data_IF_853833758389
#
_entry.id   IF_853833758389
#
_cell.length_a   1.000
_cell.length_b   1.000
_cell.length_c   1.000
_cell.angle_alpha   90.00
_cell.angle_beta   90.00
_cell.angle_gamma   90.00
#
_symmetry.space_group_name_H-M   'P 1'
#
loop_
_entity.id
_entity.type
_entity.pdbx_description
1 polymer ?
#
# COMPACT_ATOMS: atom_id res chain seq x y z
N UNK A 1 30.53 -5.67 2.19
CA UNK A 1 29.25 -6.54 1.65
C UNK A 1 28.40 -5.36 0.82
N UNK A 2 28.37 -5.34 -0.14
CA UNK A 2 27.48 -4.46 -1.24
C UNK A 2 25.99 -4.98 -1.10
N UNK A 3 25.29 -4.31 -0.14
CA UNK A 3 23.82 -4.99 -0.45
C UNK A 3 23.48 -4.42 -1.95
N UNK A 4 22.61 -5.77 -2.46
CA UNK A 4 22.28 -5.09 -3.95
C UNK A 4 21.51 -3.99 -4.16
N UNK A 5 21.64 -3.14 -4.64
CA UNK A 5 20.09 -2.08 -4.48
C UNK A 5 19.69 -2.52 -5.76
N UNK A 6 18.52 -2.84 -4.82
CA UNK A 6 17.09 -2.48 -5.72
C UNK A 6 17.29 -1.48 -6.84
N UNK A 7 16.85 -1.95 -8.07
CA UNK A 7 16.66 -0.99 -8.96
C UNK A 7 15.62 0.07 -8.70
N UNK A 8 15.89 1.32 -8.79
CA UNK A 8 14.94 2.42 -7.87
C UNK A 8 13.73 2.29 -8.66
N UNK A 9 13.44 1.48 -9.55
CA UNK A 9 12.15 2.00 -10.57
C UNK A 9 11.56 0.67 -9.87
N UNK A 10 11.63 -0.27 -8.99
CA UNK A 10 10.71 -1.11 -8.36
C UNK A 10 10.45 -0.93 -7.19
N UNK A 11 11.34 0.33 -6.12
CA UNK A 11 10.42 0.76 -5.34
C UNK A 11 9.49 1.24 -4.63
N UNK A 12 8.52 1.68 -5.25
CA UNK A 12 6.80 1.64 -5.14
C UNK A 12 5.93 -0.38 -4.69
N UNK A 13 6.77 -0.71 -5.78
CA UNK A 13 6.22 -2.31 -5.85
C UNK A 13 7.00 -3.26 -4.50
N UNK A 14 7.79 -2.54 -4.14
CA UNK A 14 8.40 -3.17 -2.64
C UNK A 14 7.13 -3.02 -1.36
N UNK A 15 6.81 -1.65 -1.57
CA UNK A 15 5.41 -1.09 -1.05
C UNK A 15 4.32 -1.63 -0.99
N UNK A 16 3.82 -1.95 -2.39
CA UNK A 16 2.36 -2.39 -2.48
C UNK A 16 2.49 -3.57 -3.06
N UNK A 17 3.18 -4.22 -3.36
CA UNK A 17 3.37 -5.74 -3.43
C UNK A 17 2.41 -6.65 -2.90
N UNK A 18 2.44 -6.00 -0.99
CA UNK A 18 2.23 -6.98 -0.43
C UNK A 18 0.80 -6.54 -0.09
N UNK A 19 -0.16 -5.62 -0.98
CA UNK A 19 -1.74 -5.78 -1.36
C UNK A 19 -1.86 -6.74 -1.97
N UNK A 20 -2.48 -7.85 -1.15
CA UNK A 20 -2.72 -9.32 -2.21
C UNK A 20 -3.78 -9.45 -2.91
N UNK A 21 -4.55 -8.54 -3.30
CA UNK A 21 -5.92 -8.40 -3.42
C UNK A 21 -6.21 -8.11 -4.66
N UNK A 22 -5.00 -7.05 -5.34
CA UNK A 22 -5.22 -6.11 -6.04
C UNK A 22 -4.36 -5.95 -7.68
N UNK A 23 -4.53 -5.92 -8.44
CA UNK A 23 -3.82 -6.28 -9.80
C UNK A 23 -2.36 -4.75 -9.74
N UNK A 24 -1.29 -5.49 -9.79
CA UNK A 24 -0.15 -4.49 -9.86
C UNK A 24 0.76 -4.75 -11.76
N UNK A 25 0.42 -3.79 -12.17
CA UNK A 25 0.37 -3.50 -13.89
C UNK A 25 1.48 -2.75 -14.28
N UNK A 26 2.53 -3.29 -14.15
CA UNK A 26 3.65 -2.46 -15.36
C UNK A 26 3.31 -2.06 -16.73
N UNK A 27 3.37 -1.06 -16.79
CA UNK A 27 3.26 -0.63 -18.67
C UNK A 27 4.56 0.43 -18.55
N UNK A 28 5.29 -0.44 -19.64
CA UNK A 28 6.29 0.40 -20.34
C UNK A 28 7.45 -0.51 -21.30
N UNK A 29 8.82 -0.05 -21.14
CA UNK A 29 9.55 -0.76 -21.56
C UNK A 29 9.87 -1.97 -21.66
N UNK A 30 10.45 -3.07 -21.80
CA UNK A 30 10.99 -4.61 -21.61
C UNK A 30 11.98 -5.08 -20.61
N UNK A 31 12.92 -3.70 -20.36
CA UNK A 31 13.76 -3.38 -19.53
C UNK A 31 13.42 -3.43 -18.26
N UNK A 32 12.42 -3.29 -17.73
CA UNK A 32 11.99 -3.79 -16.68
C UNK A 32 10.66 -4.86 -16.13
N UNK A 33 11.07 -5.54 -17.58
CA UNK A 33 9.65 -7.34 -17.57
C UNK A 33 10.25 -8.16 -16.68
N UNK A 34 11.65 -7.41 -15.92
CA UNK A 34 12.39 -9.01 -15.10
C UNK A 34 12.60 -7.72 -13.33
N UNK A 35 11.69 -6.71 -13.45
CA UNK A 35 11.94 -6.21 -11.90
C UNK A 35 11.14 -7.29 -11.05
N UNK A 36 11.77 -7.68 -10.19
CA UNK A 36 11.29 -8.82 -9.61
C UNK A 36 10.22 -8.52 -8.44
N UNK A 37 8.91 -8.66 -9.19
CA UNK A 37 7.84 -8.54 -8.03
C UNK A 37 7.43 -9.81 -7.96
N UNK A 38 8.05 -10.75 -7.69
CA UNK A 38 7.51 -12.20 -6.83
C UNK A 38 6.75 -11.41 -5.78
N UNK A 39 5.50 -11.48 -5.80
CA UNK A 39 4.36 -10.89 -4.87
C UNK A 39 5.05 -11.75 -3.33
N UNK A 40 5.52 -10.76 -2.66
CA UNK A 40 6.31 -11.56 -0.99
C UNK A 40 5.06 -11.26 -0.47
N UNK A 41 4.13 -11.87 -0.34
CA UNK A 41 2.91 -12.20 0.76
C UNK A 41 2.30 -13.13 0.59
N UNK A 42 2.02 -14.22 1.81
CA UNK A 42 0.81 -15.16 2.06
C UNK A 42 -0.34 -13.67 2.29
N UNK A 43 -1.58 -14.45 1.73
CA UNK A 43 -2.60 -13.59 1.51
C UNK A 43 -3.35 -13.54 3.37
N UNK A 44 -3.60 -12.86 3.62
CA UNK A 44 -3.97 -12.89 5.52
C UNK A 44 -4.56 -14.24 5.70
N UNK A 45 -4.69 -14.78 6.68
CA UNK A 45 -5.06 -15.74 7.44
C UNK A 45 -6.86 -15.90 6.63
N UNK A 46 -8.01 -14.38 7.01
CA UNK A 46 -9.14 -14.44 7.03
C UNK A 46 -9.32 -13.70 5.83
N UNK A 47 -8.41 -13.61 4.58
CA UNK A 47 -8.63 -13.02 3.08
C UNK A 47 -9.84 -14.41 2.60
N UNK A 48 -11.03 -13.68 2.42
CA UNK A 48 -11.82 -14.32 1.71
C UNK A 48 -11.41 -15.23 0.35
N UNK A 49 -10.06 -14.30 -0.63
CA UNK A 49 -9.36 -14.36 -1.41
C UNK A 49 -8.25 -14.98 -0.99
N UNK A 50 -8.05 -16.35 -2.00
CA UNK A 50 -6.49 -16.89 -1.48
C UNK A 50 -5.81 -16.58 -2.64
N UNK A 51 -6.41 -15.98 -3.30
CA UNK A 51 -5.53 -15.29 -4.63
C UNK A 51 -3.91 -14.88 -4.94
N UNK A 52 -2.87 -15.01 -5.39
CA UNK A 52 -1.66 -14.24 -4.66
C UNK A 52 -1.92 -13.17 -5.77
N UNK A 53 -1.25 -12.15 -5.03
CA UNK A 53 -1.17 -10.42 -5.87
C UNK A 53 -1.18 -10.89 -7.71
N UNK A 54 -1.65 -10.13 -8.53
CA UNK A 54 -1.47 -10.31 -10.37
C UNK A 54 -0.74 -9.48 -10.42
N UNK A 55 1.22 -9.62 -11.24
CA UNK A 55 2.07 -8.96 -11.29
C UNK A 55 2.07 -9.15 -12.87
N UNK A 56 1.80 -8.18 -13.49
CA UNK A 56 1.79 -8.41 -15.19
C UNK A 56 2.57 -6.79 -15.79
N UNK A 57 3.46 -7.14 -16.83
CA UNK A 57 4.34 -6.59 -17.56
C UNK A 57 3.05 -6.32 -18.81
N UNK A 58 3.02 -5.04 -19.35
CA UNK A 58 2.36 -4.65 -20.23
C UNK A 58 3.34 -4.04 -21.12
N UNK A 59 3.80 -4.12 -22.23
CA UNK A 59 4.69 -3.52 -23.05
C UNK A 59 3.82 -2.22 -23.42
N UNK A 60 4.44 -1.25 -23.65
CA UNK A 60 4.39 -0.10 -24.51
C UNK A 60 4.74 0.20 -26.34
N UNK A 61 3.81 0.70 -26.75
CA UNK A 61 3.88 0.86 -27.76
C UNK A 61 4.22 1.85 -28.23
N UNK A 62 4.67 2.16 -29.76
CA UNK A 62 5.32 3.84 -30.55
C UNK A 62 4.27 4.29 -30.70
N UNK A 63 3.93 5.54 -30.32
CA UNK A 63 2.68 6.18 -30.77
C UNK A 63 1.62 6.81 -29.43
N UNK A 64 0.94 7.78 -29.34
CA UNK A 64 0.61 7.91 -28.65
C UNK A 64 -1.02 7.39 -28.19
N UNK A 65 -1.51 7.29 -29.63
CA UNK A 65 -3.06 6.62 -29.31
C UNK A 65 -3.31 4.94 -29.93
N UNK A 66 -2.01 4.54 -29.81
CA UNK A 66 -1.90 2.94 -29.90
C UNK A 66 -1.25 2.48 -28.26
N UNK A 67 -0.72 3.55 -27.63
CA UNK A 67 -0.32 3.14 -26.14
C UNK A 67 -1.50 3.32 -25.29
N UNK A 68 -2.09 4.39 -25.18
CA UNK A 68 -3.45 4.49 -24.51
C UNK A 68 -4.62 3.32 -24.80
N UNK A 69 -4.83 2.67 -26.23
CA UNK A 69 -5.47 1.53 -26.51
C UNK A 69 -5.26 0.31 -26.17
N UNK A 70 -3.79 0.34 -26.07
CA UNK A 70 -3.01 -1.03 -25.65
C UNK A 70 -3.11 -1.06 -23.71
N UNK A 71 -3.06 0.17 -23.45
CA UNK A 71 -2.92 0.24 -21.71
C UNK A 71 -4.44 0.06 -21.08
N UNK A 72 -5.56 0.32 -22.54
CA UNK A 72 -7.18 0.39 -21.98
C UNK A 72 -7.40 -1.10 -21.91
N UNK A 73 -6.96 -1.61 -23.11
CA UNK A 73 -7.41 -3.35 -23.42
C UNK A 73 -6.41 -3.97 -22.70
N UNK A 74 -5.85 -4.02 -22.07
CA UNK A 74 -4.51 -4.53 -21.17
C UNK A 74 -5.53 -4.47 -19.56
N UNK A 75 -5.98 -3.51 -19.95
CA UNK A 75 -6.57 -2.83 -17.93
C UNK A 75 -7.96 -3.46 -17.73
N UNK A 76 -8.75 -2.80 -19.01
CA UNK A 76 -10.11 -3.88 -19.03
C UNK A 76 -10.05 -5.63 -19.12
N UNK A 77 -9.30 -6.04 -19.85
CA UNK A 77 -9.04 -7.63 -20.08
C UNK A 77 -8.52 -8.04 -18.70
N UNK A 78 -7.89 -7.86 -18.38
CA UNK A 78 -7.30 -8.53 -16.98
C UNK A 78 -8.37 -7.91 -15.89
N UNK A 79 -8.76 -6.68 -15.82
CA UNK A 79 -10.16 -6.15 -14.42
C UNK A 79 -10.98 -7.62 -14.75
N UNK A 80 -11.48 -7.55 -16.27
CA UNK A 80 -12.44 -8.68 -16.21
C UNK A 80 -12.27 -9.88 -16.42
N UNK A 81 -10.84 -10.30 -16.35
CA UNK A 81 -10.84 -12.14 -16.08
C UNK A 81 -10.54 -12.21 -14.99
N UNK A 82 -9.82 -11.08 -13.98
CA UNK A 82 -9.33 -11.83 -12.94
C UNK A 82 -10.14 -11.10 -11.89
N UNK A 83 -11.04 -10.09 -11.84
CA UNK A 83 -11.95 -9.08 -10.40
C UNK A 83 -11.07 -8.93 -9.75
N UNK A 84 -10.03 -8.28 -9.85
CA UNK A 84 -9.31 -7.96 -8.45
C UNK A 84 -9.98 -6.88 -8.02
N UNK A 85 -9.68 -6.33 -6.86
CA UNK A 85 -10.35 -5.55 -5.54
C UNK A 85 -9.80 -3.98 -6.03
N UNK A 86 -9.01 -3.66 -6.96
CA UNK A 86 -7.99 -2.43 -6.70
C UNK A 86 -6.70 -2.70 -8.21
N UNK A 87 -6.45 -1.50 -8.71
CA UNK A 87 -5.23 -1.81 -9.90
C UNK A 87 -4.26 -0.68 -9.69
N UNK A 88 -2.91 -1.23 -9.27
CA UNK A 88 -1.73 -0.44 -9.70
C UNK A 88 -1.63 0.30 -10.94
N UNK A 89 -1.09 0.70 -11.12
CA UNK A 89 -0.38 1.14 -12.77
C UNK A 89 0.59 1.78 -12.47
N UNK A 90 1.96 0.75 -13.12
CA UNK A 90 3.39 1.83 -12.67
C UNK A 90 4.23 1.64 -14.06
N UNK A 91 3.80 3.15 -14.36
CA UNK A 91 4.50 3.42 -15.73
C UNK A 91 5.96 3.49 -15.87
N UNK A 92 6.68 2.92 -16.78
CA UNK A 92 8.23 2.90 -16.85
C UNK A 92 8.60 3.29 -18.58
N UNK A 93 9.86 3.98 -18.40
CA UNK A 93 10.23 4.42 -19.37
C UNK A 93 9.84 4.89 -20.63
N UNK A 94 9.26 4.16 -21.52
CA UNK A 94 7.87 5.03 -22.41
C UNK A 94 6.72 5.29 -21.99
N UNK A 95 6.28 4.61 -20.73
CA UNK A 95 4.80 4.76 -19.50
C UNK A 95 4.83 6.19 -18.97
N UNK A 96 6.25 6.28 -18.78
CA UNK A 96 6.59 7.42 -18.02
C UNK A 96 6.21 8.76 -18.86
N UNK A 97 6.96 9.01 -20.34
CA UNK A 97 6.51 10.03 -21.37
C UNK A 97 5.30 9.66 -21.73
N UNK A 98 4.36 9.09 -21.24
CA UNK A 98 2.87 9.31 -21.75
C UNK A 98 2.18 9.98 -20.72
N UNK A 99 2.75 9.85 -19.53
CA UNK A 99 2.15 10.85 -18.24
C UNK A 99 1.08 10.99 -18.11
N UNK A 100 0.49 12.07 -18.24
CA UNK A 100 -1.08 12.18 -18.61
C UNK A 100 -2.21 11.74 -18.87
N UNK A 101 -2.03 10.74 -20.32
CA UNK A 101 -2.37 10.17 -20.85
C UNK A 101 -2.34 8.42 -19.93
N UNK A 102 -1.66 8.06 -19.16
CA UNK A 102 -1.38 6.93 -18.24
C UNK A 102 -2.98 7.09 -17.11
N UNK A 103 -2.90 8.54 -17.18
CA UNK A 103 -3.66 9.19 -15.81
C UNK A 103 -5.32 9.05 -16.44
N UNK A 104 -5.33 9.65 -17.59
CA UNK A 104 -6.62 9.88 -18.54
C UNK A 104 -7.06 8.14 -18.64
N UNK A 105 -6.09 7.16 -19.10
CA UNK A 105 -6.64 5.79 -18.93
C UNK A 105 -7.22 5.13 -17.57
N UNK A 106 -6.45 5.40 -16.78
CA UNK A 106 -7.08 4.89 -15.35
C UNK A 106 -7.64 5.09 -15.15
N UNK A 107 -8.41 6.63 -15.20
CA UNK A 107 -9.65 7.37 -14.26
C UNK A 107 -10.64 6.75 -15.84
N UNK A 108 -10.71 6.45 -17.19
CA UNK A 108 -11.76 5.79 -17.77
C UNK A 108 -11.94 4.17 -17.21
N UNK A 109 -10.98 3.46 -17.06
CA UNK A 109 -10.92 2.42 -16.67
C UNK A 109 -11.83 2.42 -15.03
N UNK A 110 -11.58 3.10 -14.27
CA UNK A 110 -12.02 3.13 -12.76
C UNK A 110 -13.18 3.41 -13.08
N UNK A 111 -13.65 4.44 -13.72
CA UNK A 111 -15.10 4.83 -14.43
C UNK A 111 -16.14 3.73 -14.34
N UNK A 112 -15.13 2.91 -15.92
CA UNK A 112 -16.47 1.96 -16.37
C UNK A 112 -16.46 0.87 -15.50
N UNK A 113 -15.42 0.45 -14.50
CA UNK A 113 -14.92 -1.31 -13.73
C UNK A 113 -15.78 -0.91 -12.33
N UNK A 114 -15.86 0.45 -12.05
CA UNK A 114 -16.02 0.87 -10.26
C UNK A 114 -15.22 0.37 -9.66
N UNK A 115 -14.03 -0.16 -10.21
CA UNK A 115 -12.67 -0.61 -8.76
C UNK A 115 -11.56 1.15 -9.07
N UNK A 116 -11.21 0.93 -7.77
CA UNK A 116 -9.65 2.28 -7.96
C UNK A 116 -8.98 1.81 -9.16
N UNK A 117 -8.41 2.33 -9.59
CA UNK A 117 -7.02 2.13 -11.21
C UNK A 117 -6.41 3.18 -10.60
N UNK A 118 -5.42 3.27 -9.99
CA UNK A 118 -4.08 3.99 -9.47
C UNK A 118 -2.99 3.92 -10.58
N UNK A 119 -2.54 4.89 -10.98
CA UNK A 119 -1.54 5.32 -11.42
C UNK A 119 -0.21 5.48 -10.31
N UNK A 120 0.67 4.99 -10.39
CA UNK A 120 1.41 5.45 -9.21
C UNK A 120 3.13 5.71 -9.87
N UNK A 121 3.29 6.62 -9.83
CA UNK A 121 4.07 7.64 -10.60
C UNK A 121 5.42 8.02 -9.89
N UNK A 122 6.57 7.48 -10.05
CA UNK A 122 8.14 7.26 -9.28
C UNK A 122 8.82 8.27 -9.93
N UNK A 123 8.65 8.91 -11.11
CA UNK A 123 9.12 9.58 -11.71
C UNK A 123 8.10 11.48 -11.34
N UNK A 124 9.30 12.24 -11.54
CA UNK A 124 8.49 13.82 -11.67
C UNK A 124 8.88 14.79 -13.03
N UNK A 125 8.45 15.65 -13.05
CA UNK A 125 8.61 16.19 -14.28
C UNK A 125 10.07 16.25 -14.56
N UNK A 126 10.08 16.46 -15.86
CA UNK A 126 11.66 16.60 -16.65
C UNK A 126 12.58 15.74 -15.93
N UNK A 127 12.09 14.23 -15.95
CA UNK A 127 13.04 13.55 -15.36
C UNK A 127 13.65 13.39 -14.09
N UNK A 128 13.03 14.11 -12.64
CA UNK A 128 13.69 14.11 -11.82
C UNK A 128 12.54 13.30 -10.82
N UNK A 129 13.94 12.55 -10.30
CA UNK A 129 13.38 11.07 -9.56
C UNK A 129 12.35 11.62 -8.38
N UNK A 130 11.32 10.98 -8.35
CA UNK A 130 10.54 10.75 -7.51
C UNK A 130 10.78 9.79 -5.90
N UNK A 131 10.40 9.84 -5.28
CA UNK A 131 10.97 9.39 -3.51
C UNK A 131 9.91 7.89 -3.94
N UNK A 132 10.09 7.01 -4.43
CA UNK A 132 9.54 5.71 -4.76
C UNK A 132 8.28 5.36 -3.53
N UNK A 133 8.82 5.34 -2.36
CA UNK A 133 8.21 5.28 -1.19
C UNK A 133 7.24 5.97 -0.98
N UNK A 134 7.37 7.76 -1.17
CA UNK A 134 6.44 8.65 -1.44
C UNK A 134 5.35 8.46 -2.70
N UNK A 135 5.42 8.09 -3.76
CA UNK A 135 4.38 7.06 -4.51
C UNK A 135 3.58 6.15 -4.42
N UNK A 136 4.32 5.45 -3.43
CA UNK A 136 3.68 4.11 -2.82
C UNK A 136 2.57 4.60 -1.96
N UNK A 137 2.95 5.70 -1.06
CA UNK A 137 2.00 6.04 0.19
C UNK A 137 0.92 6.94 -0.29
N UNK A 138 1.29 7.96 -1.35
CA UNK A 138 0.37 8.41 -1.80
C UNK A 138 -0.66 7.78 -2.71
N UNK A 139 -0.20 6.67 -3.21
CA UNK A 139 -0.94 5.29 -3.52
C UNK A 139 -1.55 4.84 -2.83
N UNK A 140 -1.51 4.71 -1.41
CA UNK A 140 -2.40 3.27 -0.81
C UNK A 140 -3.24 4.63 0.22
N UNK A 141 -2.56 5.91 -0.02
CA UNK A 141 -3.91 6.77 0.64
C UNK A 141 -4.77 7.48 0.02
N UNK A 142 -4.58 7.09 -1.50
CA UNK A 142 -6.04 7.17 -2.24
C UNK A 142 -7.11 6.56 -2.28
N UNK A 143 -7.14 5.42 -1.54
CA UNK A 143 -7.39 4.36 -1.12
C UNK A 143 -8.07 4.18 -0.04
N UNK A 144 -7.31 4.77 1.29
CA UNK A 144 -8.19 5.45 2.60
C UNK A 144 -9.45 6.10 2.22
N UNK A 145 -10.34 6.35 3.24
CA UNK A 145 -11.13 6.82 3.45
C UNK A 145 -12.67 6.82 2.31
N UNK A 146 -11.95 5.95 1.48
CA UNK A 146 -12.59 5.22 0.97
C UNK A 146 -14.15 3.95 1.48
N UNK A 147 -13.72 3.48 2.49
CA UNK A 147 -14.82 2.67 3.07
C UNK A 147 -15.28 2.95 4.00
N UNK A 148 -16.34 2.00 4.73
CA UNK A 148 -16.76 2.27 5.91
C UNK A 148 -16.11 1.74 6.94
N UNK A 149 -16.05 2.78 8.20
CA UNK A 149 -15.19 2.50 9.69
C UNK A 149 -16.45 1.83 10.44
N UNK A 150 -17.58 1.53 10.41
CA UNK A 150 -18.53 0.96 11.36
C UNK A 150 -17.99 -0.61 11.23
N UNK A 151 -18.07 -0.57 12.70
CA UNK A 151 -17.54 -2.11 13.54
C UNK A 151 -15.81 -2.13 13.81
N UNK A 152 -15.16 -0.74 13.66
CA UNK A 152 -13.95 -0.56 14.14
C UNK A 152 -13.95 -0.30 15.69
N UNK A 153 -13.33 -1.18 16.38
CA UNK A 153 -13.06 -0.95 17.89
C UNK A 153 -12.51 0.25 18.11
N UNK A 154 -13.00 1.22 18.88
CA UNK A 154 -11.94 2.33 19.26
C UNK A 154 -10.66 1.94 20.34
N UNK A 155 -10.27 0.44 20.22
CA UNK A 155 -9.23 0.41 20.95
C UNK A 155 -8.26 -0.34 20.01
N UNK A 156 -9.11 0.26 18.44
CA UNK A 156 -8.09 -1.01 17.22
C UNK A 156 -6.54 0.05 16.86
N UNK A 157 -6.20 -0.57 15.75
CA UNK A 157 -4.86 0.33 15.48
C UNK A 157 -4.03 -0.36 13.96
N UNK A 158 -3.66 0.34 13.49
CA UNK A 158 -2.61 0.13 12.04
C UNK A 158 -1.30 -0.07 12.50
N UNK A 159 -0.93 -0.78 11.59
CA UNK A 159 0.65 -1.00 11.79
C UNK A 159 1.38 -0.90 10.72
N UNK A 160 2.44 0.23 10.74
CA UNK A 160 2.65 1.24 9.76
C UNK A 160 4.15 0.49 9.92
N UNK A 161 4.86 -0.02 8.86
CA UNK A 161 5.98 -1.06 8.98
C UNK A 161 7.37 -0.80 7.87
N UNK A 162 8.49 -0.43 8.66
CA UNK A 162 9.08 -0.33 7.32
C UNK A 162 9.48 -1.79 6.71
N UNK A 163 10.26 -1.99 5.45
CA UNK A 163 10.75 -3.10 4.85
C UNK A 163 11.66 -3.95 5.84
N UNK A 164 11.90 -3.54 6.30
CA UNK A 164 13.04 -4.10 7.66
C UNK A 164 12.67 -4.69 8.70
N UNK A 165 11.36 -4.14 9.00
CA UNK A 165 10.72 -4.09 10.30
C UNK A 165 9.22 -5.37 10.41
N UNK A 166 9.08 -5.60 8.51
CA UNK A 166 8.19 -6.72 8.61
C UNK A 166 8.06 -7.46 9.79
N UNK A 167 8.69 -8.09 9.69
CA UNK A 167 8.95 -9.43 11.07
C UNK A 167 8.70 -9.14 12.16
N UNK A 168 9.29 -7.62 12.62
CA UNK A 168 8.68 -7.28 14.05
C UNK A 168 6.83 -6.84 14.00
N UNK A 169 6.33 -6.04 13.30
CA UNK A 169 5.10 -6.30 12.94
C UNK A 169 4.51 -7.14 12.62
N UNK A 170 4.67 -8.44 11.76
CA UNK A 170 3.78 -9.18 11.77
C UNK A 170 4.01 -10.37 13.25
N UNK A 171 4.78 -9.91 13.96
CA UNK A 171 4.64 -10.33 15.39
C UNK A 171 4.01 -9.76 16.54
N UNK A 172 4.09 -8.41 15.96
CA UNK A 172 3.02 -7.36 17.03
C UNK A 172 1.42 -7.83 16.60
N UNK A 173 0.89 -7.73 15.17
CA UNK A 173 0.19 -8.44 15.13
C UNK A 173 -0.47 -9.62 15.69
N UNK A 174 0.21 -10.33 15.74
CA UNK A 174 -0.14 -11.56 16.51
C UNK A 174 -0.52 -11.48 17.98
N UNK A 175 0.56 -10.67 18.71
CA UNK A 175 0.86 -10.23 20.28
C UNK A 175 -1.19 -9.45 20.66
N UNK A 176 -1.12 -8.36 18.99
CA UNK A 176 -2.37 -7.50 19.42
C UNK A 176 -4.01 -8.52 19.55
N UNK A 177 -3.99 -9.51 18.27
CA UNK A 177 -4.43 -10.43 18.04
C UNK A 177 -5.45 -11.37 19.75
N UNK A 178 -3.92 -11.87 19.65
CA UNK A 178 -4.19 -12.38 21.05
C UNK A 178 -4.66 -11.62 22.33
N UNK A 179 -4.03 -10.92 22.43
CA UNK A 179 -4.71 -9.39 23.39
C UNK A 179 -5.83 -8.97 23.70
N UNK A 180 -6.69 -9.29 22.01
CA UNK A 180 -8.12 -8.79 21.94
C UNK A 180 -7.87 -7.40 20.87
N UNK A 181 -6.78 -6.79 21.21
CA UNK A 181 -6.27 -5.29 19.94
C UNK A 181 -6.53 -5.66 18.55
N UNK A 182 -7.98 -4.86 17.92
CA UNK A 182 -8.25 -5.00 16.79
C UNK A 182 -6.60 -4.48 15.77
N UNK A 183 -6.38 -4.84 14.54
CA UNK A 183 -5.39 -4.63 13.60
C UNK A 183 -6.10 -4.58 12.44
N UNK A 184 -6.54 -3.50 11.89
CA UNK A 184 -7.52 -3.25 10.99
C UNK A 184 -6.80 -2.96 9.63
N UNK A 185 -5.50 -2.64 9.73
CA UNK A 185 -4.28 -3.05 8.48
C UNK A 185 -3.01 -3.04 8.94
N UNK A 186 -2.32 -3.58 8.05
CA UNK A 186 -0.74 -4.09 8.33
C UNK A 186 -0.05 -3.45 7.11
N UNK A 187 0.59 -2.37 6.80
CA UNK A 187 1.72 -2.21 5.71
C UNK A 187 2.77 -1.48 5.49
N UNK A 188 3.36 -1.96 4.61
CA UNK A 188 3.35 -3.02 3.87
C UNK A 188 3.11 -4.75 4.82
N UNK A 189 2.30 -5.39 4.14
CA UNK A 189 2.16 -6.87 4.27
C UNK A 189 0.74 -6.95 4.94
N UNK A 190 -0.01 -8.21 4.13
CA UNK A 190 -0.70 -8.93 4.94
C UNK A 190 -2.04 -7.82 5.19
N UNK A 191 -2.54 -6.77 4.31
CA UNK A 191 -3.50 -6.24 4.37
C UNK A 191 -4.24 -6.47 2.86
N UNK A 192 -5.51 -6.35 2.68
CA UNK A 192 -6.71 -6.32 1.54
C UNK A 192 -6.80 -5.21 1.54
N UNK A 193 -7.28 -5.15 -0.06
CA UNK A 193 -8.00 -2.99 -0.41
C UNK A 193 -9.00 -2.96 0.58
N UNK A 194 -9.74 -3.76 1.30
CA UNK A 194 -10.45 -3.51 2.15
C UNK A 194 -10.15 -3.06 2.90
N UNK A 195 -8.82 -3.72 3.71
CA UNK A 195 -8.78 -2.97 4.63
C UNK A 195 -8.20 -1.42 5.04
N UNK A 196 -7.26 -1.39 3.79
CA UNK A 196 -6.65 -0.25 3.05
C UNK A 196 -7.74 0.94 3.31
N UNK A 197 -9.06 0.75 2.44
CA UNK A 197 -9.72 1.45 2.26
C UNK A 197 -10.84 2.27 3.54
N UNK A 198 -10.88 1.13 5.18
CA UNK A 198 -11.36 1.15 6.15
C UNK A 198 -9.94 1.63 7.37
N UNK A 199 -8.77 1.63 6.99
CA UNK A 199 -7.30 2.30 7.90
C UNK A 199 -7.70 3.62 8.14
N UNK A 200 -8.47 4.39 7.99
CA UNK A 200 -8.77 5.72 8.53
C UNK A 200 -9.15 5.79 9.59
N UNK A 201 -10.18 4.49 10.12
CA UNK A 201 -11.25 4.49 11.42
C UNK A 201 -10.28 3.91 12.74
N UNK A 202 -9.00 3.73 12.62
CA UNK A 202 -8.19 3.27 13.69
C UNK A 202 -8.11 4.38 14.66
N UNK A 203 -7.99 4.01 15.89
CA UNK A 203 -7.46 4.76 17.13
C UNK A 203 -5.93 5.18 17.31
N UNK A 204 -5.57 4.57 16.34
CA UNK A 204 -3.37 5.04 16.50
C UNK A 204 -2.69 4.09 15.04
N UNK A 205 -1.59 4.55 14.51
CA UNK A 205 -1.01 4.01 13.87
C UNK A 205 0.19 3.89 14.53
N UNK A 206 0.81 2.77 14.62
CA UNK A 206 1.86 2.42 14.89
C UNK A 206 2.95 2.02 14.00
N UNK A 207 4.02 2.83 13.91
CA UNK A 207 5.43 3.10 13.04
C UNK A 207 6.03 2.94 13.47
N UNK A 208 6.55 1.71 12.73
CA UNK A 208 7.73 0.40 13.29
C UNK A 208 8.57 0.44 12.41
N UNK A 209 10.23 0.99 12.59
CA UNK A 209 11.26 1.14 12.68
C UNK A 209 11.19 2.37 11.00
N UNK A 210 9.96 3.05 10.62
CA UNK A 210 9.92 4.56 10.05
C UNK A 210 9.95 4.90 8.68
N UNK A 211 10.72 5.07 7.96
CA UNK A 211 10.67 5.25 6.46
C UNK A 211 9.58 6.25 5.88
N UNK A 212 9.69 5.76 4.81
CA UNK A 212 8.00 5.79 4.15
C UNK A 212 6.44 5.89 4.81
N UNK A 213 6.54 4.61 5.28
CA UNK A 213 5.52 4.41 6.41
C UNK A 213 5.37 5.63 7.46
N UNK A 214 6.26 6.82 7.52
CA UNK A 214 6.30 7.70 8.57
C UNK A 214 5.81 9.28 7.73
N UNK A 215 5.73 8.75 6.51
CA UNK A 215 5.25 9.86 5.89
C UNK A 215 3.54 9.45 5.49
N UNK A 216 3.18 8.22 5.27
CA UNK A 216 1.95 7.99 5.21
C UNK A 216 0.73 8.18 6.90
N UNK A 217 1.84 8.05 7.86
CA UNK A 217 1.13 8.20 8.82
C UNK A 217 0.74 9.61 9.35
N UNK A 218 1.94 11.08 8.74
CA UNK A 218 1.87 11.86 8.89
C UNK A 218 0.87 12.47 8.05
N UNK A 219 0.40 11.72 6.89
CA UNK A 219 -0.74 12.09 6.30
C UNK A 219 -1.75 11.62 6.81
N UNK A 220 -2.22 10.56 7.18
CA UNK A 220 -3.23 10.12 7.88
C UNK A 220 -3.58 11.09 9.39
N UNK A 221 -2.57 11.10 9.78
CA UNK A 221 -2.56 12.65 11.16
C UNK A 221 -3.37 13.50 10.66
N UNK A 222 -2.60 14.49 9.22
CA UNK A 222 -3.35 16.05 8.73
C UNK A 222 -4.84 15.73 8.41
N UNK A 223 -5.20 14.33 7.62
CA UNK A 223 -6.25 14.64 7.18
C UNK A 223 -7.56 13.90 7.86
N UNK A 224 -7.12 12.63 9.03
CA UNK A 224 -8.36 12.46 9.80
C UNK A 224 -8.02 12.42 11.28
N UNK A 225 -6.57 13.12 11.63
CA UNK A 225 -6.52 13.30 13.13
C UNK A 225 -6.22 12.08 13.79
N UNK A 226 -5.63 11.09 13.35
CA UNK A 226 -4.95 9.88 13.66
C UNK A 226 -4.06 9.69 14.47
N UNK A 227 -3.73 9.77 15.92
CA UNK A 227 -2.24 10.10 16.27
C UNK A 227 -1.45 8.62 15.57
N UNK A 228 0.06 8.68 15.10
CA UNK A 228 1.06 7.90 15.53
C UNK A 228 1.79 7.77 16.83
N UNK A 229 2.70 6.44 17.02
CA UNK A 229 3.79 6.22 17.53
C UNK A 229 4.79 5.61 16.90
N UNK A 230 6.03 6.42 17.03
CA UNK A 230 7.00 5.82 16.39
C UNK A 230 8.17 4.52 16.92
N UNK A 231 8.30 3.73 16.69
CA UNK A 231 9.12 3.21 18.01
C UNK A 231 10.07 2.50 16.20
N UNK A 232 11.80 2.61 16.95
CA UNK A 232 12.61 2.77 16.27
C UNK A 232 13.36 1.89 17.60
N UNK A 233 14.56 1.27 16.69
CA UNK A 233 15.27 0.65 17.64
C UNK A 233 16.08 -1.31 17.28
N UNK A 234 16.48 -1.93 17.94
CA UNK A 234 16.24 -3.57 17.66
C UNK A 234 15.38 -4.29 17.77
N UNK A 235 15.09 -5.65 18.05
CA UNK A 235 13.72 -5.68 18.02
C UNK A 235 13.32 -6.16 18.96
N UNK A 236 14.01 -5.69 20.23
CA UNK A 236 13.48 -5.96 21.80
C UNK A 236 12.67 -4.64 21.59
N UNK A 237 13.32 -3.77 20.94
CA UNK A 237 12.76 -2.20 21.31
C UNK A 237 11.73 -1.76 20.77
N UNK A 238 11.87 -2.46 19.50
CA UNK A 238 10.59 -1.88 18.30
C UNK A 238 9.39 -2.93 19.41
N UNK A 239 9.14 -3.81 20.09
CA UNK A 239 8.36 -5.31 20.35
C UNK A 239 7.30 -4.07 21.78
N UNK A 240 8.89 -3.83 22.46
CA UNK A 240 8.62 -3.30 23.56
C UNK A 240 7.77 -1.75 23.67
N UNK A 241 8.35 -1.13 22.74
CA UNK A 241 7.71 -0.07 22.68
C UNK A 241 6.18 0.19 21.40
N UNK A 242 6.19 -1.07 20.93
CA UNK A 242 5.02 -1.59 19.91
C UNK A 242 3.90 -1.37 21.58
N UNK A 243 4.34 -2.76 22.29
CA UNK A 243 3.10 -2.80 23.34
C UNK A 243 2.68 -1.83 24.22
N UNK A 244 3.72 -1.05 24.28
CA UNK A 244 3.47 0.22 25.92
C UNK A 244 2.72 1.50 24.79
N UNK A 245 2.85 1.41 23.40
CA UNK A 245 2.15 2.33 22.62
C UNK A 245 0.38 2.05 23.16
N UNK A 246 0.00 0.86 22.79
CA UNK A 246 -1.39 0.09 22.84
C UNK A 246 -1.42 0.04 24.31
N UNK A 247 -1.26 -0.44 25.19
CA UNK A 247 -1.37 -0.05 26.20
C UNK A 247 -1.57 1.15 27.16
N UNK A 248 -0.83 2.39 26.67
CA UNK A 248 -1.19 3.28 26.97
C UNK A 248 -2.52 4.06 26.20
N UNK A 249 -2.94 3.39 25.20
CA UNK A 249 -3.97 4.03 24.45
C UNK A 249 -5.38 3.18 24.66
N UNK A 250 -5.30 2.62 24.91
CA UNK A 250 -6.14 1.80 26.39
C UNK A 250 -6.19 2.34 27.78
N UNK A 251 -5.68 2.69 28.35
CA UNK A 251 -5.65 3.43 29.32
C UNK A 251 -6.38 4.83 29.17
N UNK A 252 -6.26 5.68 28.16
CA UNK A 252 -6.61 6.69 27.59
C UNK A 252 -8.01 6.89 27.14
N UNK A 253 -8.24 5.84 26.37
CA UNK A 253 -9.46 5.50 26.36
C UNK A 253 -10.68 5.03 27.50
N UNK A 254 -10.16 4.37 28.54
CA UNK A 254 -10.82 4.08 29.78
C UNK A 254 -11.06 5.20 30.41
N UNK A 255 -10.83 6.32 30.43
CA UNK A 255 -10.73 7.38 30.94
C UNK A 255 -11.86 8.28 29.89
N UNK A 256 -11.87 8.25 28.79
CA UNK A 256 -12.85 9.81 28.14
C UNK A 256 -14.08 8.88 28.62
N UNK A 257 -14.47 7.05 28.47
CA UNK A 257 -15.77 6.77 29.04
C UNK A 257 -16.13 7.16 30.49
N UNK A 258 -15.46 7.73 31.37
CA UNK A 258 -15.83 8.15 32.83
C UNK A 258 -16.67 9.30 33.08
N UNK A 259 -16.31 9.95 32.43
CA UNK A 259 -16.87 11.66 31.98
C UNK A 259 -18.12 12.26 32.01
#
# INVERSE_FOLDING_TARGET
MHTPRIPHCCEPGTVLSPVTDALHLVYGDNGHAACPWKTHGKPPVESKTKRPALSVHLEGVRGLSQGRRRLYRGLTDLIDGHHPAAAFVYPKGKGERLGDEVDAVCSRVEEETGIPVIPVHSEGPGGTRKDGGRAACEALFRLMGTGSTEGISPGSVNILAASHARGVAGALKRLFLERGTEVVAMLPGCSCVADIRRSHGVALNLVVGGGAMLQLALMMEIEYGIPFVQVSGDRGEMMAGGLSAVATMGAKGKAAFHG
#
